data_IF_426200619739
#
_entry.id   IF_426200619739
#
_cell.length_a   1.000
_cell.length_b   1.000
_cell.length_c   1.000
_cell.angle_alpha   90.00
_cell.angle_beta   90.00
_cell.angle_gamma   90.00
#
_symmetry.space_group_name_H-M   'P 1'
#
loop_
_entity.id
_entity.type
_entity.pdbx_description
1 polymer ?
#
# COMPACT_ATOMS: atom_id res chain seq x y z
N UNK A 1 -19.41 25.64 6.99
CA UNK A 1 -19.13 25.09 8.20
C UNK A 1 -18.34 24.43 7.77
N UNK A 2 -17.30 23.60 8.70
CA UNK A 2 -16.49 22.58 8.47
C UNK A 2 -16.99 21.20 8.96
N UNK A 3 -16.79 20.60 8.33
CA UNK A 3 -16.96 18.25 8.52
C UNK A 3 -15.57 17.61 8.42
N UNK A 4 -15.67 16.81 9.58
CA UNK A 4 -14.26 16.20 9.41
C UNK A 4 -14.82 14.88 9.71
N UNK A 5 -13.94 13.75 9.68
CA UNK A 5 -13.69 12.60 10.18
C UNK A 5 -12.88 12.18 11.08
N UNK A 6 -11.95 13.34 11.27
CA UNK A 6 -10.72 13.15 12.39
C UNK A 6 -9.57 12.12 11.70
N UNK A 7 -9.74 11.46 11.04
CA UNK A 7 -9.01 10.51 10.53
C UNK A 7 -7.58 10.81 10.49
N UNK A 8 -6.62 10.41 11.40
CA UNK A 8 -5.31 10.87 11.50
C UNK A 8 -4.63 9.54 9.90
N UNK A 9 -3.55 10.25 9.31
CA UNK A 9 -2.73 9.20 8.47
C UNK A 9 -1.95 8.00 9.10
N UNK A 10 -2.41 7.13 8.34
CA UNK A 10 -1.31 5.46 8.70
C UNK A 10 0.09 6.33 8.12
N UNK A 11 1.05 6.47 8.35
CA UNK A 11 2.54 7.38 7.87
C UNK A 11 3.60 6.18 8.26
N UNK A 12 3.69 5.85 8.81
CA UNK A 12 4.92 4.90 9.54
C UNK A 12 4.93 4.01 8.38
N UNK A 13 4.79 3.77 7.51
CA UNK A 13 5.22 3.12 6.19
C UNK A 13 4.03 3.19 4.70
N UNK A 14 4.58 3.00 4.03
CA UNK A 14 3.77 2.92 2.63
C UNK A 14 3.53 1.52 2.37
N UNK A 15 2.41 1.13 2.37
CA UNK A 15 2.06 -0.73 1.56
C UNK A 15 1.41 -0.43 0.02
N UNK A 16 0.17 0.27 0.43
CA UNK A 16 -0.60 0.57 -1.01
C UNK A 16 -1.83 1.99 -0.71
N UNK A 17 -2.14 2.36 -1.88
CA UNK A 17 -3.55 3.38 -1.38
C UNK A 17 -4.45 2.57 -0.99
N UNK A 18 -5.02 1.64 -1.04
CA UNK A 18 -6.55 0.67 -0.13
C UNK A 18 -6.03 0.61 1.41
N UNK A 19 -4.86 -0.38 1.07
CA UNK A 19 -4.22 -0.39 2.62
C UNK A 19 -4.05 0.79 3.96
N UNK A 20 -3.34 1.51 2.79
CA UNK A 20 -3.15 2.82 3.83
C UNK A 20 -4.00 3.26 4.44
N UNK A 21 -5.05 3.62 3.42
CA UNK A 21 -6.41 4.03 3.76
C UNK A 21 -7.39 3.29 5.06
N UNK A 22 -7.38 1.79 4.67
CA UNK A 22 -7.54 1.07 5.72
C UNK A 22 -7.24 1.06 7.02
N UNK A 23 -5.85 1.22 7.05
CA UNK A 23 -5.14 1.36 8.32
C UNK A 23 -4.93 3.04 8.87
N UNK A 24 -5.12 3.64 8.15
CA UNK A 24 -5.73 5.17 8.37
C UNK A 24 -6.93 5.07 9.58
N UNK A 25 -7.52 4.84 9.21
CA UNK A 25 -9.24 4.74 9.76
C UNK A 25 -8.85 3.62 10.94
N UNK A 26 -8.57 2.17 10.72
CA UNK A 26 -8.53 1.79 11.57
C UNK A 26 -7.67 2.05 12.87
N UNK A 27 -6.49 2.70 13.05
CA UNK A 27 -5.40 3.03 13.65
C UNK A 27 -6.34 4.72 14.21
N UNK A 28 -7.10 5.39 13.82
CA UNK A 28 -7.98 6.24 14.10
C UNK A 28 -8.61 5.88 15.52
N UNK A 29 -9.34 4.46 15.00
CA UNK A 29 -10.52 4.15 15.92
C UNK A 29 -9.37 3.37 16.82
N UNK A 30 -8.92 2.53 17.16
CA UNK A 30 -8.41 1.80 17.44
C UNK A 30 -6.82 1.43 17.38
N UNK A 31 -5.84 2.17 18.07
CA UNK A 31 -4.38 2.40 17.78
C UNK A 31 -3.64 1.34 17.43
N UNK A 32 -4.22 -0.11 18.25
CA UNK A 32 -3.11 -1.17 18.51
C UNK A 32 -3.51 -1.64 17.39
N UNK A 33 -4.42 -1.69 15.60
CA UNK A 33 -4.11 -1.82 14.87
C UNK A 33 -3.20 -1.65 13.96
N UNK A 34 -2.15 -0.65 14.21
CA UNK A 34 -0.82 -1.10 13.90
C UNK A 34 0.02 -2.02 13.59
N UNK A 35 -0.29 -2.48 14.89
CA UNK A 35 0.54 -4.16 14.80
C UNK A 35 -0.09 -5.05 13.67
N UNK A 36 -1.15 -5.50 13.43
CA UNK A 36 -2.12 -5.77 12.40
C UNK A 36 -1.51 -5.11 10.98
N UNK A 37 -0.50 -3.96 10.73
CA UNK A 37 0.00 -3.43 9.90
C UNK A 37 1.00 -3.73 9.40
N UNK A 38 2.13 -4.24 10.24
CA UNK A 38 3.34 -4.76 10.80
C UNK A 38 3.10 -5.98 10.78
N UNK A 39 2.33 -6.68 10.84
CA UNK A 39 2.45 -8.42 10.37
C UNK A 39 3.32 -8.64 9.16
N UNK A 40 3.75 -9.95 9.39
CA UNK A 40 4.79 -10.53 8.07
C UNK A 40 3.72 -11.50 6.88
N UNK A 41 2.05 -10.66 7.01
CA UNK A 41 1.37 -11.47 6.06
C UNK A 41 1.47 -11.24 4.67
N UNK A 42 2.30 -11.36 3.99
CA UNK A 42 2.90 -10.73 2.77
C UNK A 42 3.17 -12.08 1.80
N UNK A 43 3.49 -11.55 0.63
CA UNK A 43 4.20 -12.26 -0.32
C UNK A 43 4.75 -11.57 -1.41
N UNK A 44 6.23 -12.37 -1.73
CA UNK A 44 6.56 -11.59 -3.19
C UNK A 44 5.96 -12.37 -4.16
N UNK A 45 5.24 -11.24 -5.37
CA UNK A 45 4.48 -11.24 -6.54
C UNK A 45 5.59 -10.94 -7.96
N UNK A 46 5.27 -11.35 -8.97
CA UNK A 46 5.36 -10.86 -10.48
C UNK A 46 4.11 -10.20 -10.83
N UNK A 47 4.68 -8.55 -11.13
CA UNK A 47 3.72 -7.95 -11.84
C UNK A 47 4.29 -7.52 -13.05
N UNK A 48 2.77 -6.96 -13.64
CA UNK A 48 2.99 -7.12 -15.45
C UNK A 48 2.76 -5.56 -15.01
N UNK A 49 3.45 -5.14 -15.98
CA UNK A 49 3.57 -3.52 -16.14
C UNK A 49 2.14 -3.49 -17.26
N UNK A 50 1.66 -2.37 -16.16
CA UNK A 50 0.39 -1.91 -17.25
C UNK A 50 0.28 -1.50 -18.73
N UNK A 51 1.38 -0.72 -18.69
CA UNK A 51 1.91 -0.45 -20.43
C UNK A 51 2.19 -1.69 -21.28
N UNK A 52 2.79 -3.00 -20.58
CA UNK A 52 3.56 -3.77 -21.13
C UNK A 52 3.08 -5.43 -20.60
N UNK A 53 2.27 -6.25 -20.67
CA UNK A 53 2.46 -7.53 -20.22
C UNK A 53 3.56 -8.47 -20.11
N UNK A 54 4.80 -8.40 -21.20
CA UNK A 54 5.59 -9.12 -21.17
C UNK A 54 6.90 -8.36 -20.24
N UNK A 55 6.75 -7.14 -19.74
CA UNK A 55 7.77 -6.67 -18.82
C UNK A 55 6.96 -7.07 -17.44
N UNK A 56 7.99 -7.38 -17.02
CA UNK A 56 7.37 -8.43 -14.98
C UNK A 56 8.39 -7.36 -14.51
N UNK A 57 8.18 -7.11 -13.16
CA UNK A 57 8.83 -6.95 -12.07
C UNK A 57 8.83 -7.76 -10.76
N UNK A 58 9.26 -7.71 -9.78
CA UNK A 58 9.31 -8.09 -8.35
C UNK A 58 8.09 -7.28 -7.65
N UNK A 59 7.13 -7.26 -7.05
CA UNK A 59 6.68 -6.60 -5.67
C UNK A 59 6.23 -7.31 -4.74
N UNK A 60 5.96 -6.69 -3.48
CA UNK A 60 4.94 -7.84 -2.92
C UNK A 60 3.56 -7.32 -2.53
N UNK A 61 2.64 -8.24 -2.42
CA UNK A 61 1.29 -8.46 -2.33
C UNK A 61 1.13 -8.43 -0.68
N UNK A 62 0.40 -7.69 0.00
CA UNK A 62 -0.01 -8.06 1.06
C UNK A 62 -1.01 -8.74 0.98
N UNK A 63 -1.60 -9.88 1.48
CA UNK A 63 -2.53 -10.91 1.31
C UNK A 63 -4.18 -10.33 2.18
N UNK A 64 -3.74 -8.65 3.20
CA UNK A 64 -4.93 -8.08 3.46
C UNK A 64 -5.78 -7.98 2.04
N UNK A 65 -5.13 -7.37 0.82
CA UNK A 65 -5.45 -6.56 -0.19
C UNK A 65 -6.44 -7.63 -0.91
N UNK A 66 -6.26 -8.99 -0.86
CA UNK A 66 -7.10 -9.88 -1.59
C UNK A 66 -8.16 -10.07 -1.29
N UNK A 67 -7.85 -10.55 0.45
CA UNK A 67 -9.17 -10.94 0.95
C UNK A 67 -10.05 -9.70 1.52
N UNK A 68 -9.91 -8.34 1.08
CA UNK A 68 -10.42 -7.73 1.00
C UNK A 68 -11.99 -7.60 -0.18
N UNK A 69 -10.90 -7.10 -1.02
CA UNK A 69 -11.67 -7.51 -2.47
C UNK A 69 -12.91 -8.68 -2.45
N UNK A 70 -12.49 -10.18 -1.88
CA UNK A 70 -12.91 -11.17 -2.47
C UNK A 70 -13.70 -11.50 -1.58
N UNK A 71 -14.28 -10.57 -0.20
CA UNK A 71 -15.60 -11.05 0.34
C UNK A 71 -16.54 -10.60 0.51
N UNK A 72 -16.60 -9.94 -0.72
CA UNK A 72 -17.83 -9.77 -1.65
C UNK A 72 -18.30 -10.54 -2.23
N UNK A 73 -17.39 -11.56 -3.08
CA UNK A 73 -18.08 -13.02 -3.63
C UNK A 73 -18.13 -14.18 -2.37
N UNK A 74 -18.47 -13.78 -1.26
CA UNK A 74 -18.93 -14.80 -0.68
C UNK A 74 -18.19 -16.19 0.11
N UNK A 75 -16.88 -15.69 -0.42
CA UNK A 75 -16.02 -16.69 0.08
C UNK A 75 -15.14 -16.49 1.54
N UNK A 76 -16.20 -17.58 2.55
CA UNK A 76 -15.71 -17.53 3.78
C UNK A 76 -14.62 -18.26 4.03
N UNK A 77 -13.57 -17.36 4.44
CA UNK A 77 -12.53 -18.25 5.41
C UNK A 77 -11.27 -17.00 5.30
N UNK A 78 -10.75 -16.35 6.00
CA UNK A 78 -9.97 -16.13 7.09
C UNK A 78 -10.01 -15.04 8.20
N UNK A 79 -9.57 -15.29 8.90
CA UNK A 79 -9.83 -14.21 10.42
C UNK A 79 -8.55 -12.90 9.89
N UNK A 80 -9.50 -12.08 8.58
CA UNK A 80 -8.94 -10.87 8.18
C UNK A 80 -8.47 -9.57 9.39
N UNK A 81 -7.80 -9.24 9.90
CA UNK A 81 -7.68 -8.53 10.97
C UNK A 81 -8.48 -7.40 11.02
N UNK A 82 -8.62 -6.83 9.90
CA UNK A 82 -9.35 -5.69 9.59
C UNK A 82 -10.88 -5.83 9.52
N UNK A 83 -11.47 -7.02 9.24
CA UNK A 83 -12.99 -7.33 9.42
C UNK A 83 -13.17 -7.12 11.07
N UNK A 84 -12.52 -6.76 11.73
CA UNK A 84 -13.09 -6.47 13.50
C UNK A 84 -13.33 -5.22 13.21
N UNK A 85 -12.66 -4.46 12.31
CA UNK A 85 -13.03 -2.79 12.06
C UNK A 85 -13.83 -2.49 11.42
N UNK A 86 -13.67 -3.21 9.81
CA UNK A 86 -14.98 -2.99 9.10
C UNK A 86 -15.88 -3.72 8.92
N UNK A 87 -17.34 -3.43 8.37
CA UNK A 87 -18.22 -4.06 7.70
C UNK A 87 -18.27 -4.48 6.70
N UNK A 88 -19.12 -4.85 5.79
CA UNK A 88 -19.04 -4.97 4.57
C UNK A 88 -18.78 -3.36 3.83
N UNK A 89 -18.28 -3.74 2.44
CA UNK A 89 -17.81 -2.65 1.63
C UNK A 89 -18.92 -2.02 1.01
N UNK A 90 -19.86 -1.18 0.94
CA UNK A 90 -20.32 -0.28 0.02
C UNK A 90 -20.07 0.39 -1.22
N UNK A 91 -20.23 -0.22 -2.04
CA UNK A 91 -19.90 0.12 -3.42
C UNK A 91 -21.19 1.40 -3.58
N UNK A 92 -20.81 2.42 -4.19
CA UNK A 92 -21.80 3.69 -4.91
C UNK A 92 -21.56 3.89 -6.04
N UNK A 93 -22.37 4.21 -6.86
CA UNK A 93 -22.91 5.15 -7.96
C UNK A 93 -23.49 5.99 -7.93
N UNK A 94 -23.26 7.61 -8.46
CA UNK A 94 -24.14 8.61 -8.59
C UNK A 94 -25.36 8.33 -9.35
N UNK A 95 -26.42 8.69 -9.52
CA UNK A 95 -27.87 8.44 -9.98
C UNK A 95 -27.71 8.95 -10.55
N UNK A 96 -26.90 10.35 -11.19
CA UNK A 96 -26.98 11.51 -12.25
C UNK A 96 -25.53 11.78 -12.07
N UNK A 97 -25.39 12.35 -13.28
CA UNK A 97 -23.89 12.55 -13.66
C UNK A 97 -23.72 14.09 -13.28
N UNK A 98 -24.70 14.76 -13.15
CA UNK A 98 -24.20 16.07 -12.47
C UNK A 98 -24.74 16.49 -11.12
N UNK A 99 -24.48 15.18 -10.19
CA UNK A 99 -25.05 15.43 -8.77
C UNK A 99 -24.30 15.10 -7.87
N UNK A 100 -22.98 14.62 -8.54
CA UNK A 100 -21.97 13.55 -7.78
C UNK A 100 -21.11 15.12 -6.46
N UNK A 101 -20.71 16.24 -6.84
CA UNK A 101 -20.63 17.37 -5.65
C UNK A 101 -21.53 17.51 -4.87
N UNK A 102 -23.01 17.62 -4.92
CA UNK A 102 -23.83 17.88 -3.81
C UNK A 102 -23.48 16.32 -3.06
N UNK A 103 -23.76 14.77 -3.55
CA UNK A 103 -23.88 14.02 -3.14
C UNK A 103 -22.57 14.08 -2.10
N UNK A 104 -21.27 14.42 -2.50
CA UNK A 104 -19.86 14.14 -1.84
C UNK A 104 -19.87 15.21 -0.82
N UNK A 105 -20.39 16.38 -0.89
CA UNK A 105 -20.85 16.93 0.03
C UNK A 105 -21.69 16.51 1.12
N UNK A 106 -22.72 15.57 0.95
CA UNK A 106 -23.50 15.36 1.98
C UNK A 106 -22.67 13.79 2.36
N UNK A 107 -21.94 12.98 2.07
CA UNK A 107 -21.38 12.24 2.21
C UNK A 107 -20.40 13.19 3.00
N UNK A 108 -19.96 14.25 3.33
CA UNK A 108 -19.42 14.62 4.07
C UNK A 108 -19.91 15.23 5.01
N UNK A 109 -20.80 15.72 5.06
CA UNK A 109 -21.91 16.16 6.04
C UNK A 109 -22.29 14.91 7.34
N UNK A 110 -22.43 14.31 6.52
CA UNK A 110 -22.89 12.85 6.93
C UNK A 110 -21.65 12.17 7.94
N UNK A 111 -20.25 12.50 7.83
CA UNK A 111 -19.25 11.93 8.52
C UNK A 111 -19.13 10.89 7.96
N UNK A 112 -19.64 10.23 7.02
CA UNK A 112 -19.23 9.16 6.24
C UNK A 112 -17.75 8.89 5.95
N UNK A 113 -16.96 7.77 5.89
CA UNK A 113 -15.80 7.24 5.85
C UNK A 113 -15.74 7.53 4.23
N UNK A 114 -15.53 7.54 3.33
CA UNK A 114 -15.67 6.80 2.07
C UNK A 114 -13.99 7.64 1.42
N UNK A 115 -13.77 6.50 -0.15
CA UNK A 115 -12.85 7.16 -1.24
C UNK A 115 -13.13 7.13 -2.30
N UNK A 116 -12.82 8.04 -3.24
CA UNK A 116 -13.64 8.49 -4.68
C UNK A 116 -12.75 8.01 -5.72
N UNK A 117 -12.74 7.83 -6.73
CA UNK A 117 -11.97 7.38 -8.19
C UNK A 117 -11.55 8.93 -8.61
N UNK A 118 -10.49 8.91 -8.54
CA UNK A 118 -9.65 10.59 -9.44
C UNK A 118 -8.80 10.19 -10.14
N UNK A 119 -8.31 10.62 -11.09
CA UNK A 119 -6.98 11.02 -11.85
C UNK A 119 -6.08 11.88 -11.14
N UNK A 120 -4.76 11.23 -10.58
CA UNK A 120 -4.10 11.61 -9.95
C UNK A 120 -3.44 12.56 -10.92
N UNK A 121 -3.33 12.55 -12.22
CA UNK A 121 -2.65 13.48 -13.04
C UNK A 121 -2.90 15.32 -12.70
N UNK A 122 -4.70 15.24 -12.30
CA UNK A 122 -4.76 16.82 -11.65
C UNK A 122 -4.86 16.65 -10.06
N UNK A 123 -4.41 15.44 -9.48
CA UNK A 123 -5.16 15.68 -8.46
C UNK A 123 -4.57 16.76 -6.70
N UNK A 124 -3.10 15.72 -6.86
CA UNK A 124 -2.36 16.09 -5.64
C UNK A 124 -0.92 17.02 -5.95
N UNK A 125 -0.64 18.27 -6.05
CA UNK A 125 0.38 19.05 -6.58
C UNK A 125 1.68 17.96 -5.82
N UNK A 126 2.39 18.05 -6.50
CA UNK A 126 4.10 17.17 -5.81
C UNK A 126 3.77 15.75 -5.70
N UNK A 127 2.78 14.96 -6.29
CA UNK A 127 2.93 13.85 -6.18
C UNK A 127 3.33 13.16 -7.31
N UNK A 128 3.82 11.70 -7.44
CA UNK A 128 4.31 10.89 -8.62
C UNK A 128 3.66 11.37 -9.99
N UNK A 129 2.33 11.45 -10.10
CA UNK A 129 1.66 11.37 -11.23
C UNK A 129 0.98 13.04 -11.98
N UNK A 130 1.29 13.82 -10.84
CA UNK A 130 0.75 14.81 -10.99
C UNK A 130 1.46 15.84 -12.03
N UNK A 131 0.45 15.77 -13.30
CA UNK A 131 0.93 16.53 -14.43
C UNK A 131 2.09 15.99 -15.22
N UNK A 132 2.12 14.39 -15.11
CA UNK A 132 3.01 13.55 -15.80
C UNK A 132 2.20 12.50 -16.39
N UNK A 133 1.81 11.35 -15.88
CA UNK A 133 1.17 10.70 -16.90
C UNK A 133 -0.88 10.54 -16.06
N UNK A 134 -1.74 9.91 -16.29
CA UNK A 134 -2.60 9.39 -16.02
C UNK A 134 -2.75 8.19 -15.00
N UNK A 135 -3.27 8.46 -14.02
CA UNK A 135 -3.25 6.48 -13.09
C UNK A 135 -4.32 7.46 -12.18
N UNK A 136 -5.05 6.15 -12.18
CA UNK A 136 -6.47 5.80 -11.33
C UNK A 136 -6.22 5.82 -9.62
N UNK A 137 -7.12 6.12 -8.79
CA UNK A 137 -7.02 5.57 -7.35
C UNK A 137 -8.24 6.56 -6.68
N UNK A 138 -7.95 5.56 -6.13
CA UNK A 138 -9.42 5.74 -4.83
C UNK A 138 -8.81 6.56 -3.65
N UNK A 139 -9.04 7.82 -3.56
CA UNK A 139 -8.38 8.91 -2.58
C UNK A 139 -9.57 8.90 -1.18
N UNK A 140 -9.30 8.81 -0.07
CA UNK A 140 -9.80 8.74 1.08
C UNK A 140 -10.23 10.26 1.82
N UNK A 141 -11.28 10.66 1.81
CA UNK A 141 -11.94 11.59 1.80
C UNK A 141 -11.93 11.56 3.65
N UNK A 142 -11.35 13.35 4.25
CA UNK A 142 -11.58 13.08 5.63
C UNK A 142 -12.50 14.36 5.94
N UNK A 143 -12.65 15.34 5.17
CA UNK A 143 -13.35 16.81 5.64
C UNK A 143 -13.84 17.22 4.44
N UNK A 144 -14.64 18.75 4.61
CA UNK A 144 -15.27 19.72 3.83
C UNK A 144 -15.23 20.75 4.27
N UNK A 145 -13.93 21.73 4.14
CA UNK A 145 -14.63 22.85 4.68
C UNK A 145 -15.52 24.03 3.12
N UNK A 146 -17.10 24.11 3.65
CA UNK A 146 -17.79 24.94 3.06
C UNK A 146 -17.71 26.29 2.63
N UNK A 147 -17.11 27.27 3.88
CA UNK A 147 -17.11 28.44 3.64
C UNK A 147 -15.60 28.86 2.58
N UNK A 148 -14.60 27.90 2.74
CA UNK A 148 -13.34 27.60 1.39
C UNK A 148 -13.76 26.58 0.33
N UNK A 149 -14.73 25.98 0.09
CA UNK A 149 -15.17 25.32 -0.90
C UNK A 149 -13.76 24.16 -1.22
N UNK A 150 -13.14 24.11 0.34
CA UNK A 150 -12.22 23.16 0.35
C UNK A 150 -12.25 21.72 0.88
N UNK A 151 -12.11 20.65 0.44
CA UNK A 151 -11.97 18.97 0.91
C UNK A 151 -10.99 18.59 0.96
N UNK A 152 -10.89 17.93 2.78
CA UNK A 152 -9.66 17.35 2.85
C UNK A 152 -9.64 16.05 2.72
N UNK A 153 -8.75 15.52 2.12
CA UNK A 153 -8.38 13.69 1.94
C UNK A 153 -6.62 13.45 2.13
N UNK A 154 -6.82 12.11 2.41
CA UNK A 154 -5.70 11.77 2.82
C UNK A 154 -4.87 10.35 1.73
N UNK A 155 -3.80 11.23 1.38
CA UNK A 155 -3.29 10.76 0.21
C UNK A 155 -1.54 10.66 0.60
N UNK A 156 -1.47 10.47 -1.27
CA UNK A 156 0.74 10.24 -1.07
C UNK A 156 0.77 11.38 -1.69
N UNK A 157 1.81 12.34 -1.88
CA UNK A 157 2.66 12.61 -2.38
C UNK A 157 4.31 12.71 -2.14
N UNK A 158 4.99 13.51 -2.59
CA UNK A 158 6.58 13.19 -2.59
C UNK A 158 6.95 13.51 -0.98
N UNK A 159 6.47 14.09 -0.65
CA UNK A 159 6.66 14.53 0.79
C UNK A 159 6.23 13.35 2.01
N UNK A 160 4.84 12.41 1.43
CA UNK A 160 4.99 10.80 2.46
C UNK A 160 3.08 11.20 2.20
N UNK A 161 2.91 10.03 3.02
CA UNK A 161 1.43 10.26 3.16
C UNK A 161 0.83 10.73 4.44
N UNK A 162 -0.32 11.85 3.55
CA UNK A 162 -0.48 13.14 5.03
C UNK A 162 -1.85 13.69 4.38
N UNK A 163 -2.74 14.55 4.94
CA UNK A 163 -3.86 15.22 5.02
C UNK A 163 -3.45 15.97 3.96
N UNK A 164 -4.24 16.74 2.82
CA UNK A 164 -3.98 17.63 1.97
C UNK A 164 -5.36 18.32 1.39
N UNK A 165 -5.42 19.46 1.56
CA UNK A 165 -6.45 20.36 0.78
C UNK A 165 -6.50 20.39 -0.87
N UNK A 166 -8.14 20.37 -0.94
CA UNK A 166 -8.07 20.01 -2.61
C UNK A 166 -9.23 21.03 -2.33
N UNK A 167 -9.10 22.15 -3.47
CA UNK A 167 -10.11 23.31 -4.01
C UNK A 167 -10.85 22.52 -5.04
N UNK A 168 -12.74 22.55 -4.61
CA UNK A 168 -13.04 22.05 -5.58
C UNK A 168 -13.16 22.14 -6.93
N UNK A 169 -12.73 23.13 -7.71
CA UNK A 169 -12.24 22.91 -8.85
C UNK A 169 -11.25 21.49 -9.06
N UNK A 170 -10.48 21.52 -8.69
CA UNK A 170 -9.01 20.22 -8.55
C UNK A 170 -10.02 18.94 -8.43
N UNK A 171 -11.35 18.68 -7.66
CA UNK A 171 -11.96 17.84 -7.60
C UNK A 171 -12.61 17.25 -8.87
N UNK A 172 -13.55 18.29 -9.50
CA UNK A 172 -14.13 18.46 -10.51
C UNK A 172 -13.36 17.78 -11.49
N UNK A 173 -12.03 18.26 -11.74
CA UNK A 173 -11.38 18.09 -13.01
C UNK A 173 -10.39 16.74 -12.82
N UNK A 174 -10.27 16.46 -12.06
CA UNK A 174 -9.98 14.98 -11.26
C UNK A 174 -10.84 13.81 -11.30
N UNK A 175 -11.81 14.15 -11.06
CA UNK A 175 -13.43 12.75 -10.67
C UNK A 175 -13.83 12.83 -12.67
N UNK A 176 -13.64 14.10 -13.24
CA UNK A 176 -13.94 14.11 -14.66
C UNK A 176 -13.41 13.17 -15.60
N UNK A 177 -12.33 13.28 -15.05
CA UNK A 177 -10.83 12.55 -15.81
C UNK A 177 -10.69 11.09 -15.26
N UNK A 178 -11.48 10.88 -14.05
CA UNK A 178 -11.42 9.57 -13.59
C UNK A 178 -11.34 8.33 -14.38
N UNK A 179 -10.90 7.02 -14.18
CA UNK A 179 -11.20 5.89 -14.75
C UNK A 179 -12.66 5.63 -15.31
N UNK A 180 -13.45 5.39 -13.95
CA UNK A 180 -14.96 5.67 -13.95
C UNK A 180 -16.03 6.46 -15.04
N UNK A 181 -15.59 7.74 -15.03
CA UNK A 181 -15.71 8.55 -16.07
C UNK A 181 -15.26 8.19 -17.45
N UNK A 182 -14.47 8.16 -17.67
CA UNK A 182 -13.16 8.15 -18.82
C UNK A 182 -13.55 7.02 -19.74
N UNK A 183 -13.64 5.76 -19.04
CA UNK A 183 -13.82 4.39 -19.42
C UNK A 183 -14.70 3.59 -19.30
N UNK A 184 -15.58 3.49 -20.52
CA UNK A 184 -16.41 2.94 -20.63
C UNK A 184 -16.87 1.23 -20.17
N UNK A 185 -15.54 0.46 -19.99
CA UNK A 185 -15.27 -0.54 -19.55
C UNK A 185 -15.16 -0.72 -17.97
N UNK A 186 -15.00 0.46 -17.62
CA UNK A 186 -14.74 0.43 -15.96
C UNK A 186 -15.64 -0.16 -15.03
N UNK A 187 -15.75 -1.20 -13.88
CA UNK A 187 -16.73 -2.00 -13.49
C UNK A 187 -16.64 -1.45 -12.05
N UNK A 188 -15.04 -0.83 -11.84
CA UNK A 188 -15.24 -0.50 -10.13
C UNK A 188 -16.19 0.59 -10.01
N UNK A 189 -16.85 1.09 -8.58
CA UNK A 189 -17.92 2.16 -8.55
C UNK A 189 -17.31 3.57 -8.65
N UNK A 190 -17.96 4.64 -8.46
CA UNK A 190 -17.05 5.96 -8.27
C UNK A 190 -16.39 6.00 -7.16
N UNK A 191 -17.38 5.46 -6.03
CA UNK A 191 -17.24 5.85 -4.62
C UNK A 191 -17.01 4.60 -4.05
N UNK A 192 -16.16 3.99 -2.68
CA UNK A 192 -15.92 3.43 -1.97
C UNK A 192 -16.44 3.81 -0.72
N UNK A 193 -17.54 3.61 0.10
CA UNK A 193 -17.93 4.03 1.68
C UNK A 193 -17.46 2.66 2.16
N UNK A 194 -16.88 2.91 3.46
CA UNK A 194 -16.20 2.20 4.64
C UNK A 194 -17.71 2.24 6.00
N UNK A 195 -18.08 1.33 6.10
CA UNK A 195 -18.63 0.75 7.45
C UNK A 195 -17.60 0.61 8.39
N UNK A 196 -17.51 1.36 9.16
CA UNK A 196 -16.85 1.19 10.76
C UNK A 196 -18.06 0.75 11.50
N UNK A 197 -17.28 -0.53 12.46
CA UNK A 197 -17.90 -1.01 12.87
C UNK A 197 -18.55 -0.30 14.76
N UNK A 198 -19.03 -0.42 15.04
CA UNK A 198 -19.80 0.42 16.62
C UNK A 198 -18.74 0.04 17.54
N UNK A 199 -18.39 -1.12 17.55
CA UNK A 199 -17.15 -2.33 18.39
C UNK A 199 -16.23 -2.67 18.36
N UNK A 200 -15.12 -2.28 18.03
CA UNK A 200 -13.80 -2.57 17.79
C UNK A 200 -13.07 -3.17 18.68
N UNK A 201 -12.56 -4.93 18.88
CA UNK A 201 -11.56 -5.06 19.63
C UNK A 201 -10.25 -4.87 19.23
N UNK A 202 -9.83 -4.14 20.81
CA UNK A 202 -8.00 -3.81 20.27
C UNK A 202 -7.51 -5.52 19.88
N UNK A 203 -6.59 -4.99 18.54
CA UNK A 203 -5.59 -6.16 17.82
C UNK A 203 -4.53 -6.45 18.88
N UNK A 204 -4.49 -7.50 18.78
CA UNK A 204 -3.63 -8.51 19.90
C UNK A 204 -2.54 -9.10 18.65
N UNK A 205 -1.35 -8.54 18.73
CA UNK A 205 0.16 -9.46 18.53
C UNK A 205 0.25 -10.67 18.76
N UNK A 206 0.79 -11.77 18.23
CA UNK A 206 1.02 -12.92 18.90
C UNK A 206 2.27 -13.35 18.53
N UNK A 207 3.57 -13.86 19.18
CA UNK A 207 4.50 -14.43 18.54
C UNK A 207 3.94 -15.58 17.40
N UNK A 208 2.95 -16.40 18.22
CA UNK A 208 2.11 -17.69 17.02
C UNK A 208 2.14 -17.21 15.77
N UNK A 209 1.26 -15.99 15.72
CA UNK A 209 1.05 -15.96 14.64
C UNK A 209 1.85 -15.30 13.31
N UNK A 210 2.81 -14.33 14.24
CA UNK A 210 4.17 -14.30 13.37
C UNK A 210 4.99 -15.36 12.87
N UNK A 211 5.05 -16.17 13.68
CA UNK A 211 6.26 -17.53 13.64
C UNK A 211 5.03 -18.43 12.45
N UNK A 212 3.96 -18.20 12.46
CA UNK A 212 2.96 -18.98 11.32
C UNK A 212 3.85 -18.56 10.16
N UNK A 213 3.31 -16.64 10.00
CA UNK A 213 3.67 -16.37 8.74
C UNK A 213 4.93 -16.52 8.11
N UNK A 214 6.09 -16.18 9.25
CA UNK A 214 7.71 -16.37 9.25
C UNK A 214 8.05 -18.04 8.45
N UNK A 215 7.31 -18.80 8.76
CA UNK A 215 7.42 -20.27 8.27
C UNK A 215 7.44 -20.53 6.89
N UNK A 216 5.49 -19.69 6.54
CA UNK A 216 5.13 -19.60 4.89
C UNK A 216 6.09 -19.19 3.76
N UNK A 217 6.26 -17.68 4.83
CA UNK A 217 7.26 -16.54 3.99
C UNK A 217 8.63 -17.60 3.47
N UNK A 218 9.41 -17.92 4.41
CA UNK A 218 10.27 -18.72 3.94
C UNK A 218 10.30 -19.94 2.82
N UNK A 219 9.54 -20.59 2.74
CA UNK A 219 8.99 -21.53 1.53
C UNK A 219 8.96 -20.78 0.51
N UNK A 220 7.82 -19.70 0.68
CA UNK A 220 7.48 -18.88 -1.13
C UNK A 220 8.57 -17.96 -1.35
N UNK A 221 9.60 -17.37 -0.54
CA UNK A 221 10.77 -16.70 -0.91
C UNK A 221 11.46 -17.75 -1.89
N UNK A 222 12.37 -19.23 -0.65
CA UNK A 222 12.67 -20.05 -1.29
C UNK A 222 12.35 -20.24 -2.87
N UNK A 223 10.92 -20.82 -3.16
CA UNK A 223 10.36 -21.05 -4.49
C UNK A 223 10.39 -19.39 -5.27
N UNK A 224 10.48 -18.15 -5.01
CA UNK A 224 10.24 -17.21 -6.13
C UNK A 224 11.33 -16.82 -6.39
N UNK A 225 11.20 -16.46 -7.90
CA UNK A 225 12.41 -16.25 -9.06
C UNK A 225 12.67 -15.25 -10.04
N UNK A 226 13.42 -14.56 -9.71
CA UNK A 226 13.65 -13.07 -10.69
C UNK A 226 13.90 -13.63 -12.09
N UNK A 227 13.94 -14.49 -12.30
CA UNK A 227 13.67 -15.82 -14.28
C UNK A 227 12.94 -14.72 -14.80
N UNK A 228 13.32 -14.08 -15.76
CA UNK A 228 12.79 -13.31 -16.74
C UNK A 228 11.82 -11.67 -16.39
N UNK A 229 12.49 -11.40 -14.77
CA UNK A 229 12.04 -10.44 -14.18
C UNK A 229 12.85 -9.15 -14.60
N UNK A 230 12.73 -8.00 -14.39
CA UNK A 230 13.77 -6.55 -15.22
C UNK A 230 14.03 -6.81 -16.24
N UNK A 231 13.55 -7.35 -17.18
CA UNK A 231 13.84 -7.75 -18.86
C UNK A 231 13.57 -6.47 -19.73
N UNK A 232 14.71 -5.68 -19.18
CA UNK A 232 14.44 -3.86 -19.67
C UNK A 232 14.85 -3.94 -21.30
N UNK A 233 15.66 -4.94 -22.12
CA UNK A 233 16.54 -4.87 -23.49
C UNK A 233 15.06 -5.52 -24.05
N UNK A 234 13.77 -5.69 -24.11
CA UNK A 234 12.36 -5.70 -24.89
C UNK A 234 12.56 -4.76 -25.55
N UNK A 235 12.47 -3.56 -25.12
CA UNK A 235 11.98 -2.69 -25.71
C UNK A 235 12.93 -1.02 -25.26
N UNK A 236 14.06 -0.62 -25.85
CA UNK A 236 14.82 0.50 -25.16
C UNK A 236 13.88 1.63 -25.56
N UNK A 237 12.90 1.76 -26.02
CA UNK A 237 12.02 3.31 -26.46
C UNK A 237 11.27 2.91 -25.20
N UNK A 238 10.67 2.07 -24.28
CA UNK A 238 10.07 1.93 -23.06
C UNK A 238 10.72 2.11 -22.18
N UNK A 239 12.15 2.07 -21.94
CA UNK A 239 13.19 1.75 -20.96
C UNK A 239 12.78 2.83 -19.85
N UNK A 240 12.49 3.85 -20.09
CA UNK A 240 12.23 4.77 -18.73
C UNK A 240 11.09 4.61 -18.24
N UNK A 241 9.73 3.74 -18.77
CA UNK A 241 8.95 2.95 -18.32
C UNK A 241 9.23 1.83 -17.45
N UNK A 242 9.40 1.19 -18.05
CA UNK A 242 10.12 -0.61 -16.95
C UNK A 242 11.11 0.00 -15.84
N UNK A 243 11.93 0.91 -16.19
CA UNK A 243 12.98 1.44 -14.81
C UNK A 243 11.87 2.28 -13.72
N UNK A 244 10.74 2.98 -13.95
CA UNK A 244 9.84 3.73 -13.19
C UNK A 244 8.94 2.61 -12.42
N UNK A 245 8.09 1.65 -13.51
CA UNK A 245 7.47 0.23 -13.01
C UNK A 245 8.67 -0.85 -11.86
N UNK A 246 9.96 -0.58 -12.31
CA UNK A 246 10.70 -1.49 -11.07
C UNK A 246 10.91 -0.49 -10.13
N UNK A 247 11.16 0.56 -9.87
CA UNK A 247 11.55 1.52 -8.86
C UNK A 247 10.23 1.17 -7.77
N UNK A 248 8.91 1.67 -8.53
CA UNK A 248 7.10 1.18 -7.83
C UNK A 248 7.22 -0.26 -7.21
N UNK A 249 7.87 -1.25 -7.99
CA UNK A 249 8.28 -2.79 -7.12
C UNK A 249 8.76 -2.88 -6.01
N UNK A 250 10.10 -2.20 -6.32
CA UNK A 250 11.29 -2.34 -5.15
C UNK A 250 11.32 -1.39 -3.81
N UNK A 251 10.30 -0.04 -4.02
CA UNK A 251 9.63 1.08 -3.53
C UNK A 251 8.87 0.31 -2.07
N UNK A 252 8.05 -0.67 -3.08
CA UNK A 252 7.03 -1.91 -2.14
C UNK A 252 7.65 -2.17 -1.00
N UNK A 253 8.78 -2.94 -1.58
CA UNK A 253 9.68 -3.89 -1.09
C UNK A 253 10.40 -3.33 0.15
N UNK A 254 10.54 -2.13 -0.62
CA UNK A 254 11.54 -1.35 0.49
C UNK A 254 10.60 -1.22 1.91
N UNK A 255 9.87 -0.59 2.07
CA UNK A 255 8.74 -0.01 2.60
C UNK A 255 8.16 -1.23 3.87
N UNK A 256 7.91 -2.41 2.87
CA UNK A 256 7.24 -3.67 3.90
C UNK A 256 8.83 -4.11 4.83
N UNK A 257 10.09 -3.65 4.41
CA UNK A 257 10.95 -4.29 5.69
C UNK A 257 11.02 -3.04 6.50
N UNK A 258 10.68 -1.84 5.99
CA UNK A 258 10.77 -0.79 7.24
C UNK A 258 9.16 -1.25 8.68
N UNK A 259 8.12 -2.16 7.79
CA UNK A 259 7.63 -2.45 8.64
C UNK A 259 8.17 -3.88 9.23
N UNK A 260 8.53 -4.61 8.99
CA UNK A 260 9.29 -5.63 9.47
C UNK A 260 10.36 -5.56 10.77
N UNK A 261 10.86 -4.30 10.45
CA UNK A 261 11.27 -3.71 11.26
C UNK A 261 10.69 -2.91 12.36
N UNK A 262 9.77 -2.62 12.47
CA UNK A 262 8.49 -2.16 13.19
C UNK A 262 7.97 -3.39 13.58
N UNK A 263 7.89 -4.81 13.22
CA UNK A 263 7.19 -5.99 13.77
C UNK A 263 8.52 -6.26 15.13
N UNK A 264 9.49 -6.35 14.45
CA UNK A 264 10.29 -6.87 15.35
C UNK A 264 10.45 -5.91 16.86
N UNK A 265 10.52 -4.56 16.53
CA UNK A 265 10.09 -3.21 17.33
C UNK A 265 8.95 -3.80 18.54
N UNK A 266 7.50 -3.84 17.90
CA UNK A 266 7.21 -4.36 18.44
C UNK A 266 7.07 -5.55 19.77
N UNK A 267 7.42 -6.39 18.79
CA UNK A 267 7.65 -7.78 19.54
C UNK A 267 8.47 -7.64 20.64
N UNK A 268 9.40 -6.51 20.82
CA UNK A 268 10.78 -6.66 21.96
C UNK A 268 9.97 -5.82 23.03
N UNK A 269 8.90 -4.89 22.53
CA UNK A 269 8.04 -3.77 23.50
C UNK A 269 7.48 -4.28 23.88
N UNK A 270 6.46 -5.77 23.71
CA UNK A 270 5.68 -6.57 24.25
C UNK A 270 5.89 -7.49 25.18
N UNK A 271 7.43 -7.92 25.17
CA UNK A 271 8.13 -8.84 25.69
C UNK A 271 7.64 -10.32 25.16
N UNK A 272 7.29 -10.27 23.74
CA UNK A 272 7.42 -11.52 23.03
C UNK A 272 8.31 -12.38 22.46
N UNK A 273 9.89 -11.45 22.27
CA UNK A 273 10.60 -12.48 22.14
C UNK A 273 12.03 -11.59 22.99
N UNK A 274 12.98 -12.65 23.40
CA UNK A 274 14.69 -11.84 24.58
C UNK A 274 15.15 -11.00 23.72
N UNK A 275 15.90 -10.21 24.67
CA UNK A 275 16.75 -8.95 24.22
C UNK A 275 17.84 -9.41 23.10
N UNK A 276 18.40 -10.69 23.17
CA UNK A 276 19.25 -11.11 22.29
C UNK A 276 18.81 -11.84 21.04
N UNK A 277 17.60 -12.16 21.01
CA UNK A 277 16.75 -12.10 19.65
C UNK A 277 16.35 -11.04 19.25
N UNK A 278 15.76 -10.10 20.02
CA UNK A 278 15.70 -9.11 19.12
C UNK A 278 16.68 -8.12 18.43
N UNK A 279 17.96 -8.34 19.59
CA UNK A 279 19.71 -7.44 18.62
C UNK A 279 19.83 -7.96 17.18
N UNK A 280 19.73 -9.13 17.51
CA UNK A 280 20.60 -10.18 15.90
C UNK A 280 19.19 -10.23 15.13
N UNK A 281 17.80 -9.84 15.00
CA UNK A 281 16.69 -9.44 14.27
C UNK A 281 16.81 -8.31 13.50
N UNK A 282 17.30 -7.11 14.14
CA UNK A 282 17.80 -5.61 14.27
C UNK A 282 18.40 -5.52 13.68
N UNK A 283 19.66 -6.29 13.60
CA UNK A 283 20.56 -6.02 12.48
C UNK A 283 20.54 -6.77 11.35
N UNK A 284 20.03 -7.79 11.33
CA UNK A 284 19.72 -8.45 10.02
C UNK A 284 18.73 -7.52 8.98
N UNK A 285 17.62 -7.00 9.78
CA UNK A 285 16.60 -6.38 8.92
C UNK A 285 17.34 -5.00 8.36
N UNK A 286 18.28 -4.20 8.88
CA UNK A 286 18.63 -2.78 8.38
C UNK A 286 19.63 -3.38 7.93
N UNK A 287 20.64 -4.33 7.39
CA UNK A 287 21.11 -5.15 6.15
C UNK A 287 20.17 -5.00 4.96
N UNK A 288 18.92 -5.65 5.31
CA UNK A 288 17.80 -5.98 4.12
C UNK A 288 17.51 -4.15 3.47
N UNK A 289 16.91 -3.73 4.64
CA UNK A 289 16.47 -2.53 3.79
C UNK A 289 17.53 -1.60 3.34
N UNK A 290 18.81 -1.73 4.15
CA UNK A 290 19.81 -0.93 3.49
C UNK A 290 20.24 -1.55 1.82
N UNK A 291 20.34 -2.76 1.47
CA UNK A 291 19.99 -3.72 0.71
C UNK A 291 19.36 -3.09 -0.30
N UNK A 292 17.73 -3.07 0.11
CA UNK A 292 16.57 -2.86 -1.12
C UNK A 292 16.87 -1.58 -1.56
N UNK A 293 17.41 -0.16 -0.61
CA UNK A 293 17.29 1.04 -1.12
C UNK A 293 18.66 0.98 -2.09
N UNK A 294 19.53 0.33 -1.82
CA UNK A 294 20.88 0.67 -2.98
C UNK A 294 20.46 -0.22 -4.51
N UNK A 295 19.32 -1.07 -4.15
CA UNK A 295 18.88 -1.73 -5.60
C UNK A 295 17.99 -0.44 -6.15
N UNK A 296 17.14 -0.06 -5.10
CA UNK A 296 16.46 1.11 -6.12
C UNK A 296 17.39 2.19 -6.57
N UNK A 297 18.51 2.92 -5.97
CA UNK A 297 19.18 3.40 -6.40
C UNK A 297 19.90 3.21 -7.63
N UNK A 298 20.37 1.91 -7.96
CA UNK A 298 20.64 1.35 -9.15
C UNK A 298 20.11 1.65 -10.50
N UNK A 299 18.47 1.59 -10.06
CA UNK A 299 17.27 1.40 -10.98
C UNK A 299 17.11 3.53 -11.44
N UNK A 300 17.30 4.33 -10.25
CA UNK A 300 17.23 5.25 -10.33
C UNK A 300 18.46 6.20 -11.18
N UNK A 301 19.82 5.37 -11.12
CA UNK A 301 20.78 5.60 -11.73
C UNK A 301 20.63 5.32 -13.23
N UNK A 302 20.37 4.08 -13.65
CA UNK A 302 19.70 3.49 -14.82
C UNK A 302 18.97 4.44 -15.52
N UNK A 303 17.81 4.72 -14.75
CA UNK A 303 16.90 6.14 -15.94
C UNK A 303 17.35 7.33 -16.10
N UNK A 304 19.32 7.49 -15.71
CA UNK A 304 19.48 9.01 -15.73
C UNK A 304 20.84 8.62 -17.23
N UNK A 305 21.40 7.43 -16.89
CA UNK A 305 22.28 6.59 -17.62
C UNK A 305 22.20 6.00 -19.14
N UNK A 306 20.34 5.75 -18.85
CA UNK A 306 19.72 5.23 -19.90
C UNK A 306 20.66 3.66 -20.30
N UNK A 307 20.63 2.76 -19.23
CA UNK A 307 21.67 1.50 -19.29
C UNK A 307 21.22 0.45 -18.02
N UNK A 308 20.56 -0.57 -17.72
CA UNK A 308 20.62 -1.13 -16.25
C UNK A 308 21.80 -2.47 -16.35
N UNK A 309 22.62 -2.66 -15.22
CA UNK A 309 23.43 -3.79 -14.97
C UNK A 309 22.59 -5.14 -14.08
N UNK A 310 21.40 -5.51 -15.35
CA UNK A 310 20.22 -6.62 -14.71
C UNK A 310 20.94 -7.54 -14.03
N UNK A 311 22.12 -8.51 -14.54
CA UNK A 311 22.51 -9.26 -13.36
C UNK A 311 23.03 -8.67 -12.29
N UNK A 312 23.62 -7.80 -12.28
CA UNK A 312 24.29 -7.31 -10.77
C UNK A 312 22.86 -7.16 -10.17
N UNK A 313 21.80 -6.29 -10.70
CA UNK A 313 20.67 -6.46 -9.68
C UNK A 313 19.74 -7.77 -9.27
N UNK A 314 20.04 -8.41 -10.34
CA UNK A 314 19.11 -10.21 -9.33
C UNK A 314 19.89 -10.25 -8.87
N UNK A 315 21.33 -10.12 -8.82
CA UNK A 315 21.89 -11.23 -7.99
C UNK A 315 22.16 -10.58 -6.53
N UNK A 316 22.45 -8.99 -6.58
CA UNK A 316 21.83 -8.23 -5.23
C UNK A 316 20.44 -8.59 -4.61
N UNK A 317 19.18 -8.80 -5.38
CA UNK A 317 17.99 -8.68 -4.64
C UNK A 317 17.90 -10.52 -4.61
N UNK A 318 18.81 -11.84 -5.27
CA UNK A 318 17.96 -12.82 -4.62
C UNK A 318 19.52 -12.93 -3.61
N UNK A 319 20.53 -12.21 -3.43
CA UNK A 319 21.40 -12.29 -1.93
C UNK A 319 20.64 -11.82 -0.64
N UNK A 320 19.46 -10.54 -1.12
CA UNK A 320 18.46 -10.15 0.04
C UNK A 320 17.31 -10.79 0.34
N UNK A 321 17.29 -11.60 -0.61
CA UNK A 321 15.94 -12.95 -0.40
C UNK A 321 16.69 -13.85 0.62
N UNK A 322 17.51 -14.37 0.04
CA UNK A 322 18.41 -15.52 1.33
C UNK A 322 18.63 -14.59 2.97
N UNK A 323 19.00 -13.44 3.11
CA UNK A 323 19.32 -12.94 3.80
C UNK A 323 17.75 -12.71 4.51
N UNK A 324 16.63 -12.75 3.98
CA UNK A 324 15.05 -12.39 4.60
C UNK A 324 14.75 -13.57 4.75
N UNK A 325 15.31 -14.87 4.52
CA UNK A 325 14.83 -16.34 4.79
C UNK A 325 15.78 -16.32 6.03
N UNK A 326 17.01 -15.86 6.09
CA UNK A 326 18.21 -16.31 7.29
C UNK A 326 17.28 -15.43 8.77
N UNK A 327 16.88 -14.38 8.36
CA UNK A 327 15.78 -13.35 9.00
C UNK A 327 14.81 -14.62 10.03
N UNK A 328 13.37 -14.82 9.08
CA UNK A 328 12.98 -15.37 9.88
C UNK A 328 13.06 -16.57 10.32
N UNK A 329 14.29 -17.49 9.63
CA UNK A 329 14.25 -19.04 10.35
C UNK A 329 15.17 -18.25 12.06
N UNK A 330 15.62 -17.12 12.37
CA UNK A 330 16.60 -16.63 13.07
C UNK A 330 15.47 -16.24 14.42
N UNK A 331 14.25 -16.02 13.45
CA UNK A 331 12.65 -16.14 14.66
C UNK A 331 12.04 -16.95 15.22
N UNK A 332 12.29 -18.35 14.51
CA UNK A 332 11.32 -19.44 14.36
C UNK A 332 12.33 -20.08 15.17
N UNK A 333 13.64 -20.28 15.48
CA UNK A 333 14.49 -20.57 16.87
C UNK A 333 14.58 -19.94 18.25
N UNK A 334 13.49 -18.96 18.15
CA UNK A 334 13.34 -18.80 19.51
C UNK A 334 12.37 -18.99 20.31
N UNK A 335 11.67 -20.14 19.48
CA UNK A 335 10.07 -21.24 19.73
C UNK A 335 10.88 -22.16 20.43
N UNK A 336 12.55 -22.65 21.03
CA UNK A 336 12.49 -23.89 21.75
C UNK A 336 14.01 -23.14 22.19
#
# INVERSE_FOLDING_TARGET
MKYSNRIKPFDEFWMNCILNQMFSVACTYEPSYRYAAYLNSYQYFRWEAATDPLFRYPTIDSMYYLDFLYRNEGRKNHDFSLSKVFGPLVLHHFPDRDSYLHEIRELCKANQIFSLNVDLFYWIPNSMAYQKFHWYHYSLFNGYDEAASTYYVIDDNLDGYMEHAIPEERLIVSYENSECRTNPDYVLPPVLKYSVREEIPPYELTLQEVCFHADRLIREIRSFSLEGQWNVELDESRLNDYLTYSVVGINIIANRHKANESLIRSLRELSLIPADTFERLLAQIQEIRSGWDFVKQLFMKASIQRKLDRPQCCKLAESLFAKEVALWETLLRTKH
#
